data_IF_129521500130
#
_entry.id   IF_129521500130
#
_cell.length_a   1.000
_cell.length_b   1.000
_cell.length_c   1.000
_cell.angle_alpha   90.00
_cell.angle_beta   90.00
_cell.angle_gamma   90.00
#
_symmetry.space_group_name_H-M   'P 1'
#
loop_
_entity.id
_entity.type
_entity.pdbx_description
1 polymer ?
#
# COMPACT_ATOMS: atom_id res chain seq x y z
N UNK A 1 -6.12 -16.35 -43.73
CA UNK A 1 -5.35 -16.81 -42.69
C UNK A 1 -5.41 -16.01 -41.28
N UNK A 2 -5.50 -17.13 -40.77
CA UNK A 2 -5.65 -17.10 -39.44
C UNK A 2 -5.41 -17.13 -38.09
N UNK A 3 -6.91 -17.55 -37.41
CA UNK A 3 -6.38 -18.26 -36.49
C UNK A 3 -5.51 -17.26 -35.15
N UNK A 4 -5.71 -17.71 -34.40
CA UNK A 4 -6.21 -19.03 -33.00
C UNK A 4 -6.68 -19.06 -31.75
N UNK A 5 -7.85 -19.78 -31.92
CA UNK A 5 -8.59 -19.84 -30.84
C UNK A 5 -8.43 -19.38 -28.98
N UNK A 6 -9.06 -18.87 -29.01
CA UNK A 6 -9.47 -18.65 -26.94
C UNK A 6 -8.91 -20.30 -26.59
N UNK A 7 -7.98 -20.41 -25.76
CA UNK A 7 -7.78 -21.00 -24.79
C UNK A 7 -8.31 -20.97 -23.46
N UNK A 8 -9.49 -22.04 -23.50
CA UNK A 8 -10.30 -22.73 -22.49
C UNK A 8 -9.20 -23.86 -21.57
N UNK A 9 -8.75 -23.36 -20.28
CA UNK A 9 -7.66 -24.38 -19.89
C UNK A 9 -9.02 -25.29 -18.83
N UNK A 10 -8.99 -25.84 -18.66
CA UNK A 10 -10.56 -26.55 -17.58
C UNK A 10 -9.83 -26.97 -16.57
N UNK A 11 -10.97 -26.94 -15.55
CA UNK A 11 -11.44 -27.34 -14.53
C UNK A 11 -10.37 -28.47 -14.29
N UNK A 12 -10.15 -28.42 -12.90
CA UNK A 12 -9.63 -29.74 -11.72
C UNK A 12 -8.42 -30.04 -11.09
N UNK A 13 -8.27 -29.22 -10.20
CA UNK A 13 -7.36 -29.77 -9.07
C UNK A 13 -7.64 -29.39 -8.00
N UNK A 14 -8.13 -30.54 -7.00
CA UNK A 14 -8.33 -30.77 -6.13
C UNK A 14 -8.03 -30.32 -5.01
N UNK A 15 -9.05 -29.86 -3.79
CA UNK A 15 -8.97 -29.48 -2.61
C UNK A 15 -7.74 -29.40 -1.49
N UNK A 16 -6.91 -28.01 -1.25
CA UNK A 16 -7.00 -27.45 -0.48
C UNK A 16 -7.21 -26.30 0.66
N UNK A 17 -8.11 -26.78 1.52
CA UNK A 17 -8.89 -26.06 2.36
C UNK A 17 -8.09 -24.18 2.61
N UNK A 18 -8.68 -23.60 1.26
CA UNK A 18 -8.41 -22.15 1.77
C UNK A 18 -9.91 -22.30 2.71
N UNK A 19 -9.34 -21.09 3.64
CA UNK A 19 -10.62 -20.68 5.03
C UNK A 19 -11.25 -19.54 4.00
N UNK A 20 -12.34 -20.42 3.88
CA UNK A 20 -14.00 -19.40 3.89
C UNK A 20 -13.62 -18.27 2.74
N UNK A 21 -14.42 -18.75 1.25
CA UNK A 21 -14.94 -17.72 0.14
C UNK A 21 -16.16 -16.85 0.95
N UNK A 22 -15.59 -15.46 1.26
CA UNK A 22 -15.87 -14.19 1.43
C UNK A 22 -16.21 -13.89 0.03
N UNK A 23 -17.46 -13.78 0.03
CA UNK A 23 -18.46 -13.31 -1.48
C UNK A 23 -18.53 -11.35 -1.06
N UNK A 24 -17.05 -11.02 -0.51
CA UNK A 24 -17.09 -8.99 -0.58
C UNK A 24 -16.71 -9.23 1.03
N UNK A 25 -16.49 -8.01 1.42
CA UNK A 25 -16.22 -7.50 2.84
C UNK A 25 -16.69 -6.19 2.82
N UNK A 26 -18.75 -6.16 2.07
CA UNK A 26 -19.25 -4.91 2.07
C UNK A 26 -19.84 -5.15 3.50
N UNK A 27 -20.16 -3.75 3.55
CA UNK A 27 -21.24 -3.07 5.33
C UNK A 27 -20.00 -3.79 6.72
N UNK A 28 -18.79 -4.11 6.38
CA UNK A 28 -17.71 -4.07 7.78
C UNK A 28 -17.50 -2.71 8.50
N UNK A 29 -17.68 -2.53 9.58
CA UNK A 29 -17.81 -1.59 10.33
C UNK A 29 -16.08 -1.76 11.02
N UNK A 30 -15.39 0.03 11.03
CA UNK A 30 -13.87 -0.24 11.00
C UNK A 30 -13.49 -1.08 11.98
N UNK A 31 -13.98 -1.37 13.20
CA UNK A 31 -13.25 -2.15 14.20
C UNK A 31 -13.17 -3.60 14.27
N UNK A 32 -13.84 -3.94 12.91
CA UNK A 32 -14.40 -5.29 12.57
C UNK A 32 -13.20 -5.15 11.62
N UNK A 33 -13.00 -4.61 10.65
CA UNK A 33 -11.92 -4.10 9.64
C UNK A 33 -10.58 -4.33 10.37
N UNK A 34 -10.21 -3.14 10.96
CA UNK A 34 -9.06 -3.32 12.26
C UNK A 34 -8.48 -4.51 13.09
N UNK A 35 -9.64 -5.02 13.19
CA UNK A 35 -9.10 -6.55 14.25
C UNK A 35 -9.21 -7.69 13.45
N UNK A 36 -9.25 -7.67 11.94
CA UNK A 36 -8.73 -8.96 11.42
C UNK A 36 -7.10 -9.00 11.15
N UNK A 37 -7.07 -9.96 11.71
CA UNK A 37 -4.96 -9.91 11.43
C UNK A 37 -4.62 -10.56 9.92
N UNK A 38 -5.47 -11.00 9.56
CA UNK A 38 -5.10 -10.97 7.90
C UNK A 38 -5.41 -10.24 6.87
N UNK A 39 -5.78 -8.88 7.71
CA UNK A 39 -6.26 -7.92 7.00
C UNK A 39 -4.92 -7.20 6.12
N UNK A 40 -5.04 -6.99 4.74
CA UNK A 40 -3.90 -6.86 4.03
C UNK A 40 -4.21 -5.33 3.94
N UNK A 41 -4.77 -4.81 4.33
CA UNK A 41 -4.82 -3.24 4.47
C UNK A 41 -3.86 -2.41 5.43
N UNK A 42 -3.26 -3.49 6.57
CA UNK A 42 -2.38 -2.95 7.94
C UNK A 42 -0.92 -3.17 6.84
N UNK A 43 -0.21 -1.90 7.00
CA UNK A 43 1.15 -1.56 6.57
C UNK A 43 0.92 -1.96 5.02
N UNK A 44 0.08 -2.01 4.33
CA UNK A 44 0.41 -1.83 3.03
C UNK A 44 1.22 -1.50 2.26
N UNK A 45 1.68 0.20 1.96
CA UNK A 45 2.76 0.66 1.21
C UNK A 45 4.02 0.18 1.34
N UNK A 46 4.41 -0.25 2.88
CA UNK A 46 5.52 -0.80 3.32
C UNK A 46 5.51 -1.99 2.45
N UNK A 47 4.66 -2.78 3.05
CA UNK A 47 4.54 -4.63 2.15
C UNK A 47 4.33 -4.57 0.41
N UNK A 48 4.00 -3.54 -0.11
CA UNK A 48 4.05 -3.29 -1.50
C UNK A 48 5.22 -2.93 -1.47
N UNK A 49 6.36 -1.73 -1.00
CA UNK A 49 7.69 -1.32 -2.17
C UNK A 49 8.65 -2.18 -1.23
N UNK A 50 8.41 -3.22 -0.66
CA UNK A 50 9.60 -3.89 0.20
C UNK A 50 9.92 -5.46 -0.69
N UNK A 51 11.28 -5.64 -1.00
CA UNK A 51 11.23 -7.00 -1.32
C UNK A 51 10.70 -7.67 -0.36
N UNK A 52 9.66 -8.63 -0.64
CA UNK A 52 9.21 -9.59 0.78
C UNK A 52 9.94 -11.28 0.43
N UNK A 53 10.86 -11.24 -0.14
CA UNK A 53 11.96 -12.29 -0.22
C UNK A 53 12.74 -12.59 1.06
N UNK A 54 12.73 -11.36 1.77
CA UNK A 54 13.93 -11.17 2.79
C UNK A 54 13.29 -11.33 3.74
N UNK A 55 11.92 -11.25 3.79
CA UNK A 55 11.07 -12.01 4.83
C UNK A 55 9.97 -13.10 4.98
N UNK A 56 10.49 -14.34 4.11
CA UNK A 56 10.33 -15.17 3.87
C UNK A 56 8.40 -15.32 3.09
N UNK A 57 8.33 -14.09 2.33
CA UNK A 57 7.49 -14.11 1.99
C UNK A 57 6.35 -13.31 2.67
N UNK A 58 5.02 -14.59 2.82
CA UNK A 58 4.19 -14.36 3.46
C UNK A 58 3.75 -15.13 4.84
N UNK A 59 4.90 -15.76 4.43
CA UNK A 59 5.30 -16.84 5.55
C UNK A 59 5.64 -16.18 7.31
N UNK A 60 4.68 -15.56 7.86
CA UNK A 60 4.75 -14.84 9.27
C UNK A 60 5.41 -15.76 10.33
N UNK A 61 5.69 -16.91 9.81
CA UNK A 61 6.68 -17.84 11.24
C UNK A 61 7.97 -17.96 10.71
N UNK A 62 8.71 -17.28 9.73
CA UNK A 62 10.02 -17.36 9.22
C UNK A 62 10.56 -16.54 9.86
N UNK A 63 10.66 -15.79 10.85
CA UNK A 63 11.60 -15.07 11.45
C UNK A 63 10.34 -14.15 12.65
N UNK A 64 11.23 -13.71 13.67
CA UNK A 64 10.32 -12.61 14.49
C UNK A 64 9.88 -11.65 13.77
N UNK A 65 8.51 -11.33 14.98
CA UNK A 65 7.73 -10.16 13.88
C UNK A 65 8.62 -8.70 14.33
N UNK A 66 9.27 -8.64 15.42
CA UNK A 66 10.21 -7.46 14.91
C UNK A 66 11.25 -7.21 13.95
N UNK A 67 12.07 -8.13 14.00
CA UNK A 67 13.02 -8.05 12.84
C UNK A 67 12.30 -8.38 11.53
N UNK A 68 11.14 -9.03 11.46
CA UNK A 68 10.41 -9.15 9.73
C UNK A 68 10.00 -7.56 9.40
N UNK A 69 9.42 -6.81 10.41
CA UNK A 69 9.34 -5.25 10.67
C UNK A 69 10.30 -4.15 10.02
N UNK A 70 11.13 -4.66 10.61
CA UNK A 70 12.69 -3.83 10.53
C UNK A 70 13.25 -4.18 9.18
N UNK A 71 13.54 -5.38 8.53
CA UNK A 71 13.17 -5.76 7.56
C UNK A 71 13.17 -5.18 6.09
N UNK A 72 11.42 -5.61 6.12
CA UNK A 72 10.62 -4.78 5.06
C UNK A 72 10.30 -3.54 5.34
N UNK A 73 10.64 -2.86 6.06
CA UNK A 73 10.59 -1.12 6.40
C UNK A 73 12.37 -0.71 5.42
N UNK A 74 12.90 -1.51 5.97
CA UNK A 74 14.27 -0.98 5.38
C UNK A 74 14.46 -1.37 3.74
N UNK A 75 14.02 -2.64 3.38
CA UNK A 75 13.86 -2.54 2.07
C UNK A 75 12.86 -1.37 1.07
N UNK A 76 12.24 -1.34 2.17
CA UNK A 76 10.88 -0.17 1.39
C UNK A 76 11.24 0.95 1.03
N UNK A 77 12.03 1.68 2.18
CA UNK A 77 12.72 2.64 2.04
C UNK A 77 14.14 3.09 0.84
N UNK A 78 14.87 2.08 0.44
CA UNK A 78 15.69 1.48 -0.21
C UNK A 78 14.79 1.61 -1.78
N UNK A 79 13.74 0.72 -1.59
CA UNK A 79 13.14 0.64 -3.08
C UNK A 79 12.61 2.11 -3.35
N UNK A 80 11.97 2.67 -2.31
CA UNK A 80 11.27 3.74 -2.93
C UNK A 80 11.96 4.93 -3.14
N UNK A 81 13.76 5.25 -2.66
CA UNK A 81 14.13 6.07 -2.85
C UNK A 81 15.03 5.91 -4.13
N UNK A 82 15.26 4.76 -4.91
CA UNK A 82 15.65 4.21 -5.90
C UNK A 82 14.65 4.30 -6.94
N UNK A 83 13.25 4.39 -6.51
CA UNK A 83 12.45 5.12 -7.84
C UNK A 83 12.80 6.27 -8.64
N UNK A 84 12.75 5.91 -10.11
CA UNK A 84 12.98 7.32 -10.66
C UNK A 84 12.42 8.99 -10.50
N UNK A 85 10.19 8.04 -9.45
CA UNK A 85 9.92 9.12 -9.30
C UNK A 85 8.71 8.65 -8.65
N UNK A 86 8.52 9.10 -7.45
CA UNK A 86 7.16 8.89 -6.91
C UNK A 86 6.05 10.33 -6.67
N UNK A 87 5.09 10.43 -6.02
CA UNK A 87 4.29 11.38 -6.24
C UNK A 87 3.44 11.02 -4.21
N UNK A 88 3.31 12.16 -4.14
CA UNK A 88 2.39 12.19 -2.35
C UNK A 88 0.87 13.10 -2.97
N UNK A 89 -0.02 12.43 -2.44
CA UNK A 89 -1.81 12.17 -2.68
C UNK A 89 -2.05 13.86 -2.17
N UNK A 90 -0.97 14.58 -0.74
CA UNK A 90 -1.69 16.13 -0.33
C UNK A 90 -0.31 16.93 -1.02
N UNK A 91 0.32 16.20 -2.13
CA UNK A 91 1.50 17.42 -3.02
C UNK A 91 1.37 17.48 -4.42
N UNK A 92 -0.13 17.57 -4.61
CA UNK A 92 -0.11 16.96 -5.97
C UNK A 92 0.76 18.34 -7.12
N UNK A 93 0.74 19.17 -7.00
CA UNK A 93 1.48 20.09 -7.63
C UNK A 93 2.71 20.09 -7.56
N UNK A 94 3.55 19.42 -6.29
CA UNK A 94 5.04 19.24 -6.72
C UNK A 94 5.29 17.92 -7.20
N UNK A 95 4.45 17.08 -6.84
CA UNK A 95 4.14 15.32 -7.64
C UNK A 95 4.31 15.74 -9.15
N UNK A 96 3.18 16.69 -9.79
CA UNK A 96 3.78 17.42 -10.97
C UNK A 96 4.82 17.81 -11.42
N UNK A 97 5.42 18.72 -10.60
CA UNK A 97 7.06 19.23 -11.18
C UNK A 97 7.75 18.42 -11.15
N UNK A 98 7.92 17.49 -10.28
CA UNK A 98 9.15 16.45 -9.97
C UNK A 98 8.65 15.60 -11.21
N UNK A 99 7.78 14.97 -11.63
CA UNK A 99 7.58 14.29 -12.86
C UNK A 99 7.79 14.96 -13.98
N UNK A 100 7.69 16.00 -14.73
CA UNK A 100 7.90 16.70 -15.74
C UNK A 100 9.29 16.69 -15.67
N UNK A 101 10.22 17.55 -14.53
CA UNK A 101 11.40 17.82 -14.66
C UNK A 101 12.37 16.14 -14.78
N UNK A 102 11.73 15.24 -14.46
CA UNK A 102 12.49 13.89 -14.04
C UNK A 102 12.54 13.20 -15.22
N UNK A 103 11.68 13.03 -16.02
CA UNK A 103 11.48 12.83 -17.55
C UNK A 103 11.35 13.68 -18.81
N UNK A 104 11.86 15.22 -18.47
CA UNK A 104 11.86 15.95 -19.48
C UNK A 104 10.23 15.98 -20.01
N UNK A 105 9.00 15.85 -19.50
CA UNK A 105 7.60 16.10 -19.79
C UNK A 105 6.81 17.02 -19.37
N UNK A 106 5.95 17.25 -20.15
CA UNK A 106 5.09 18.38 -19.83
C UNK A 106 3.10 17.91 -19.58
N UNK A 107 3.01 18.15 -18.43
CA UNK A 107 1.30 17.62 -18.74
C UNK A 107 0.38 19.06 -19.83
N UNK A 108 -0.62 18.76 -20.49
CA UNK A 108 -1.51 19.21 -20.63
C UNK A 108 -1.95 20.23 -19.79
N UNK A 109 -2.66 19.86 -18.68
CA UNK A 109 -3.76 19.86 -17.72
C UNK A 109 -3.02 20.00 -16.53
N UNK A 110 -2.86 20.82 -15.70
CA UNK A 110 -2.16 20.71 -14.31
C UNK A 110 -2.61 19.79 -13.53
N UNK A 111 -2.19 19.73 -12.18
CA UNK A 111 -2.64 19.19 -10.99
C UNK A 111 -3.24 19.77 -10.16
N UNK A 112 -4.69 19.37 -10.12
CA UNK A 112 -5.32 19.98 -8.92
C UNK A 112 -5.39 19.30 -7.47
N UNK A 113 -5.82 20.10 -6.72
CA UNK A 113 -5.16 19.60 -5.08
C UNK A 113 -7.05 19.30 -4.73
N UNK A 114 -7.33 18.16 -4.13
CA UNK A 114 -9.04 17.70 -3.42
C UNK A 114 -8.32 17.33 -2.48
N UNK A 115 -8.59 18.25 -1.24
CA UNK A 115 -8.66 18.20 0.35
C UNK A 115 -9.76 17.40 0.76
N UNK A 116 -10.64 17.18 0.29
CA UNK A 116 -12.09 16.69 0.23
C UNK A 116 -11.88 15.30 -0.20
N UNK A 117 -11.27 14.34 0.76
CA UNK A 117 -11.43 13.24 0.60
C UNK A 117 -12.37 12.31 1.54
N UNK A 118 -12.70 10.75 1.11
CA UNK A 118 -13.38 10.13 2.22
C UNK A 118 -12.89 9.97 3.51
N UNK A 119 -11.81 9.80 3.62
CA UNK A 119 -10.72 9.54 4.32
C UNK A 119 -10.66 10.77 5.51
N UNK A 120 -10.55 12.08 4.89
CA UNK A 120 -10.85 13.14 5.64
C UNK A 120 -12.23 13.46 6.45
N UNK A 121 -12.96 13.11 5.64
CA UNK A 121 -14.84 12.70 6.61
C UNK A 121 -14.43 11.91 7.43
N UNK A 122 -14.24 10.58 7.52
CA UNK A 122 -14.02 9.43 8.01
C UNK A 122 -13.17 10.27 9.53
N UNK A 123 -12.12 10.51 9.24
CA UNK A 123 -11.06 10.81 10.09
C UNK A 123 -11.53 11.95 11.10
N UNK A 124 -12.25 12.55 10.81
CA UNK A 124 -13.55 13.67 12.13
C UNK A 124 -14.10 12.97 12.71
N UNK A 125 -14.60 11.06 12.36
CA UNK A 125 -15.51 10.57 12.98
C UNK A 125 -14.80 9.50 13.89
N UNK A 126 -13.94 9.81 13.93
CA UNK A 126 -13.35 8.31 14.73
C UNK A 126 -12.78 9.28 16.01
N UNK A 127 -13.25 8.17 16.84
CA UNK A 127 -12.44 8.20 18.45
C UNK A 127 -11.03 8.26 18.69
N UNK A 128 -10.16 9.07 19.67
CA UNK A 128 -9.33 8.56 19.74
C UNK A 128 -8.38 7.37 20.07
N UNK A 129 -9.44 6.38 20.24
CA UNK A 129 -9.10 4.96 20.01
C UNK A 129 -8.63 4.05 19.11
N UNK A 130 -9.83 4.38 18.19
CA UNK A 130 -10.14 4.38 16.96
C UNK A 130 -8.68 4.83 16.13
N UNK A 131 -8.45 5.60 16.37
CA UNK A 131 -7.18 6.86 15.84
C UNK A 131 -5.79 5.67 16.38
N UNK A 132 -5.68 5.67 17.58
CA UNK A 132 -4.33 5.08 17.84
C UNK A 132 -4.35 3.77 17.71
N UNK A 133 -5.39 2.85 17.48
CA UNK A 133 -5.76 1.65 16.70
C UNK A 133 -4.94 1.43 15.11
N UNK A 134 -5.05 2.53 14.70
CA UNK A 134 -5.09 2.81 12.71
C UNK A 134 -3.44 2.54 13.01
N UNK A 135 -2.89 3.79 13.67
CA UNK A 135 -1.94 4.29 13.97
C UNK A 135 -0.99 2.89 14.06
N UNK A 136 -0.98 2.21 15.39
CA UNK A 136 -0.10 1.02 15.70
C UNK A 136 -0.29 0.27 14.41
N UNK A 137 -1.55 -0.21 13.65
CA UNK A 137 -1.72 -1.46 12.88
C UNK A 137 -1.02 -0.27 11.68
N UNK A 138 -0.74 0.90 11.12
CA UNK A 138 0.10 0.85 10.30
C UNK A 138 1.55 1.54 10.47
N UNK A 139 1.61 0.95 11.54
CA UNK A 139 3.30 1.92 12.30
C UNK A 139 4.41 1.89 11.09
N UNK A 140 4.94 1.08 9.91
CA UNK A 140 5.74 0.97 9.22
C UNK A 140 5.48 1.73 8.04
N UNK A 141 3.80 1.82 7.94
CA UNK A 141 3.66 2.79 6.56
C UNK A 141 3.63 4.24 7.19
N UNK A 142 3.51 4.74 7.96
CA UNK A 142 3.25 6.01 9.03
C UNK A 142 4.87 6.37 8.81
N UNK A 143 6.09 5.50 9.23
CA UNK A 143 7.43 5.84 9.51
C UNK A 143 7.92 5.91 7.92
N UNK A 144 7.35 4.78 6.91
CA UNK A 144 7.71 5.39 5.76
C UNK A 144 7.53 6.19 4.56
N UNK A 145 6.01 6.85 5.09
CA UNK A 145 5.84 8.29 4.19
C UNK A 145 6.55 9.52 5.03
N UNK A 146 6.36 9.42 6.17
CA UNK A 146 7.33 10.52 6.76
C UNK A 146 9.13 10.57 6.23
N UNK A 147 9.20 9.55 5.83
CA UNK A 147 10.38 9.24 4.66
C UNK A 147 10.41 9.81 3.77
N UNK A 148 9.29 9.44 2.80
CA UNK A 148 8.97 9.77 1.03
C UNK A 148 8.79 11.16 1.11
N UNK A 149 8.22 11.60 2.10
CA UNK A 149 7.97 13.17 2.50
C UNK A 149 9.06 13.73 2.87
N UNK A 150 9.72 13.57 3.36
CA UNK A 150 11.37 14.37 3.40
C UNK A 150 11.96 13.81 2.41
N UNK A 151 11.94 12.84 1.62
CA UNK A 151 12.78 12.67 0.06
C UNK A 151 12.32 13.39 -0.87
N UNK A 152 11.23 13.65 -0.84
CA UNK A 152 10.30 14.25 -2.08
C UNK A 152 10.50 16.05 -1.96
N UNK A 153 10.58 16.56 -0.70
CA UNK A 153 10.86 18.00 -0.73
C UNK A 153 12.37 18.41 -0.63
N UNK A 154 13.34 17.08 -0.57
CA UNK A 154 14.95 16.92 -1.26
C UNK A 154 14.97 16.91 -2.67
N UNK A 155 14.12 16.16 -3.74
CA UNK A 155 14.09 16.01 -4.55
C UNK A 155 13.65 17.54 -5.42
#
# INVERSE_FOLDING_TARGET
MEGIHGVKIGSGWSNKKLAKTCENWNGVHLDQFAGCESNLAANRQTRMLADLALVGCYNKTYMPSAERDRIMLASAKRNLAAMSYFGLTEHQKISQYIFEETFNLRFAIPFEQHNNTVSTSTMNNLTPDQRARIDKLNALDVELYAFAKKLMFQR
#
